data_IF_232173423739
#
_entry.id   IF_232173423739
#
_cell.length_a   1.000
_cell.length_b   1.000
_cell.length_c   1.000
_cell.angle_alpha   90.00
_cell.angle_beta   90.00
_cell.angle_gamma   90.00
#
_symmetry.space_group_name_H-M   'P 1'
#
loop_
_entity.id
_entity.type
_entity.pdbx_description
1 polymer ?
#
# COMPACT_ATOMS: atom_id res chain seq x y z
N UNK A 1 -9.04 -0.31 -14.30
CA UNK A 1 -10.22 -1.56 -13.75
C UNK A 1 -9.84 -2.68 -12.58
N UNK A 2 -10.52 -2.86 -11.25
CA UNK A 2 -10.37 -3.56 -10.81
C UNK A 2 -11.47 -5.43 -11.19
N UNK A 3 -11.69 -5.67 -12.53
CA UNK A 3 -12.44 -6.41 -12.95
C UNK A 3 -12.79 -7.61 -11.98
N UNK A 4 -11.59 -8.20 -11.92
CA UNK A 4 -11.29 -9.60 -11.11
C UNK A 4 -11.05 -9.38 -9.52
N UNK A 5 -11.96 -10.11 -9.24
CA UNK A 5 -11.34 -10.34 -7.47
C UNK A 5 -11.33 -11.98 -7.53
N UNK A 6 -10.29 -12.40 -6.85
CA UNK A 6 -9.79 -13.88 -7.12
C UNK A 6 -10.01 -14.18 -5.30
N UNK A 7 -11.35 -14.89 -5.37
CA UNK A 7 -11.01 -15.73 -3.59
C UNK A 7 -10.83 -16.88 -3.54
N UNK A 8 -9.45 -17.16 -2.86
CA UNK A 8 -8.45 -18.31 -2.91
C UNK A 8 -9.23 -19.12 -1.35
N UNK A 9 -10.31 -19.81 -1.31
CA UNK A 9 -11.01 -20.34 -0.59
C UNK A 9 -9.51 -21.67 0.33
N UNK A 10 -8.32 -21.97 0.07
CA UNK A 10 -7.79 -22.63 0.27
C UNK A 10 -7.44 -22.25 2.27
N UNK A 11 -7.44 -22.92 2.69
CA UNK A 11 -7.27 -23.23 4.11
C UNK A 11 -5.61 -23.59 4.37
N UNK A 12 -4.40 -21.95 4.08
CA UNK A 12 -3.37 -22.29 3.90
C UNK A 12 -2.58 -22.38 5.03
N UNK A 13 -3.50 -22.43 6.26
CA UNK A 13 -3.06 -22.42 7.69
C UNK A 13 -2.19 -21.50 8.23
N UNK A 14 -1.16 -20.60 7.74
CA UNK A 14 -0.51 -19.17 7.72
C UNK A 14 -0.62 -18.00 6.72
N UNK A 15 -0.41 -16.96 7.50
CA UNK A 15 -0.22 -15.84 7.04
C UNK A 15 1.12 -15.53 5.77
N UNK A 16 2.23 -16.53 6.01
CA UNK A 16 3.65 -16.84 4.81
C UNK A 16 2.73 -17.48 3.77
N UNK A 17 1.76 -18.49 3.94
CA UNK A 17 1.09 -19.28 2.91
C UNK A 17 0.45 -18.33 2.16
N UNK A 18 -0.32 -17.43 2.68
CA UNK A 18 -1.59 -16.56 2.22
C UNK A 18 -0.86 -15.40 1.13
N UNK A 19 -0.14 -15.12 1.84
CA UNK A 19 1.27 -14.12 0.94
C UNK A 19 1.97 -14.83 -0.15
N UNK A 20 2.11 -16.17 -0.18
CA UNK A 20 3.04 -16.42 -0.93
C UNK A 20 1.96 -17.25 -2.40
N UNK A 21 1.36 -17.75 -2.01
CA UNK A 21 -0.21 -17.87 -3.08
C UNK A 21 -0.58 -16.81 -3.54
N UNK A 22 -0.53 -15.66 -2.88
CA UNK A 22 -1.22 -14.21 -3.70
C UNK A 22 -0.06 -13.74 -4.43
N UNK A 23 1.41 -13.96 -4.16
CA UNK A 23 2.54 -13.93 -4.89
C UNK A 23 2.26 -14.51 -6.54
N UNK A 24 2.40 -16.11 -6.02
CA UNK A 24 1.76 -16.56 -7.19
C UNK A 24 0.36 -16.42 -8.19
N UNK A 25 -0.54 -16.07 -7.68
CA UNK A 25 -1.35 -15.19 -8.66
C UNK A 25 -0.86 -14.34 -9.28
N UNK A 26 -0.23 -13.45 -8.61
CA UNK A 26 0.19 -11.97 -9.11
C UNK A 26 0.89 -12.28 -10.00
N UNK A 27 1.97 -13.22 -10.05
CA UNK A 27 3.06 -13.76 -11.09
C UNK A 27 2.07 -14.16 -12.53
N UNK A 28 0.86 -14.28 -12.79
CA UNK A 28 0.15 -14.61 -13.85
C UNK A 28 -0.19 -13.76 -14.41
N UNK A 29 -0.54 -12.38 -13.67
CA UNK A 29 -1.21 -11.41 -14.56
C UNK A 29 0.17 -10.67 -15.26
N UNK A 30 -0.43 -9.85 -15.97
CA UNK A 30 0.58 -8.98 -17.34
C UNK A 30 1.24 -8.01 -16.41
N UNK A 31 2.50 -7.74 -16.60
CA UNK A 31 3.41 -6.83 -16.03
C UNK A 31 2.64 -5.30 -15.94
N UNK A 32 2.04 -4.78 -16.09
CA UNK A 32 1.14 -3.41 -16.53
C UNK A 32 0.54 -3.57 -15.77
N UNK A 33 -0.43 -4.65 -15.07
CA UNK A 33 -1.29 -4.70 -14.11
C UNK A 33 -1.04 -4.37 -12.97
N UNK A 34 -2.08 -4.08 -12.81
CA UNK A 34 -1.89 -3.82 -10.61
C UNK A 34 -2.68 -4.86 -9.66
N UNK A 35 -1.94 -4.90 -9.06
CA UNK A 35 -2.21 -5.88 -7.90
C UNK A 35 -2.65 -5.77 -6.79
N UNK A 36 -3.33 -6.05 -6.03
CA UNK A 36 -3.75 -5.36 -4.79
C UNK A 36 -3.61 -7.08 -3.84
N UNK A 37 -2.74 -6.88 -3.40
CA UNK A 37 -2.71 -8.13 -2.01
C UNK A 37 -3.45 -7.03 -0.90
N UNK A 38 -4.06 -8.14 -0.66
CA UNK A 38 -4.93 -7.80 1.06
C UNK A 38 -5.30 -9.13 1.48
N UNK A 39 -4.84 -8.54 3.30
CA UNK A 39 -5.07 -9.64 4.03
C UNK A 39 -6.71 -9.49 4.22
N UNK A 40 -7.79 -10.51 5.05
CA UNK A 40 -8.72 -10.95 4.74
C UNK A 40 -9.59 -9.64 6.01
N UNK A 41 -9.03 -9.37 6.92
CA UNK A 41 -9.18 -8.42 8.16
C UNK A 41 -8.84 -6.94 7.73
N UNK A 42 -9.81 -6.80 6.45
CA UNK A 42 -9.24 -5.35 6.14
C UNK A 42 -11.09 -4.63 5.75
N UNK A 43 -10.73 -3.57 6.51
CA UNK A 43 -12.41 -3.10 5.93
C UNK A 43 -11.75 -1.80 4.63
N UNK A 44 -12.39 -1.54 3.85
CA UNK A 44 -11.66 -0.32 3.01
C UNK A 44 -13.27 0.78 2.62
N UNK A 45 -12.75 2.00 2.45
CA UNK A 45 -13.95 3.17 2.16
C UNK A 45 -14.22 2.95 1.38
N UNK A 46 -15.49 3.42 0.97
CA UNK A 46 -16.36 3.10 -0.15
C UNK A 46 -15.34 3.38 -1.84
N UNK A 47 -14.93 4.85 -1.49
CA UNK A 47 -13.91 6.01 -2.37
C UNK A 47 -12.89 4.88 -2.41
N UNK A 48 -12.24 4.39 -1.77
CA UNK A 48 -10.96 3.82 -1.76
C UNK A 48 -10.12 3.44 -3.38
N UNK A 49 -11.08 2.67 -4.11
CA UNK A 49 -10.24 1.99 -5.39
C UNK A 49 -10.27 3.33 -6.24
N UNK A 50 -11.47 4.11 -6.27
CA UNK A 50 -11.49 5.68 -7.20
C UNK A 50 -9.98 6.39 -6.70
N UNK A 51 -10.00 6.69 -5.56
CA UNK A 51 -8.68 7.54 -5.61
C UNK A 51 -7.33 7.45 -5.34
N UNK A 52 -7.15 5.93 -5.37
CA UNK A 52 -5.93 5.10 -5.97
C UNK A 52 -6.12 4.95 -7.05
N UNK A 53 -6.57 4.60 -7.99
CA UNK A 53 -7.17 4.45 -9.26
C UNK A 53 -6.39 6.07 -9.97
N UNK A 54 -6.88 6.93 -9.41
CA UNK A 54 -6.84 8.50 -9.97
C UNK A 54 -5.42 8.64 -9.55
N UNK A 55 -4.71 8.67 -8.39
CA UNK A 55 -3.26 8.91 -8.13
C UNK A 55 -2.80 7.92 -9.14
N UNK A 56 -2.78 6.46 -9.29
CA UNK A 56 -2.09 5.51 -10.61
C UNK A 56 -2.20 6.23 -11.80
N UNK A 57 -3.44 6.80 -12.15
CA UNK A 57 -3.56 7.64 -13.56
C UNK A 57 -2.40 8.43 -13.61
N UNK A 58 -2.27 9.69 -12.60
CA UNK A 58 -1.78 10.94 -12.33
C UNK A 58 -0.30 10.45 -11.90
N UNK A 59 0.27 9.38 -11.31
CA UNK A 59 1.74 9.38 -10.90
C UNK A 59 2.95 9.52 -11.38
N UNK A 60 2.71 9.90 -13.01
CA UNK A 60 4.26 10.70 -13.01
C UNK A 60 3.69 12.62 -13.26
N UNK A 61 3.09 13.21 -12.41
CA UNK A 61 2.57 14.23 -12.22
C UNK A 61 2.65 14.53 -10.58
N UNK A 62 2.67 13.75 -10.29
CA UNK A 62 2.67 13.79 -8.59
C UNK A 62 4.08 13.33 -8.02
N UNK A 63 4.55 12.50 -8.97
CA UNK A 63 6.13 11.77 -8.17
C UNK A 63 6.90 12.76 -9.14
N UNK A 64 6.55 13.97 -10.00
CA UNK A 64 7.76 14.54 -10.47
C UNK A 64 8.58 15.35 -9.67
N UNK A 65 9.46 15.15 -9.71
CA UNK A 65 10.55 16.34 -8.76
C UNK A 65 10.68 17.45 -9.71
N UNK A 66 10.86 18.36 -8.77
CA UNK A 66 10.36 19.97 -9.30
C UNK A 66 12.23 20.17 -10.10
N UNK A 67 12.11 20.57 -11.53
CA UNK A 67 13.58 20.70 -11.92
C UNK A 67 14.19 21.97 -10.99
N UNK A 68 13.72 23.22 -10.09
CA UNK A 68 14.45 24.19 -10.01
C UNK A 68 15.12 23.87 -8.56
N UNK A 69 15.19 22.70 -8.47
CA UNK A 69 15.63 22.88 -6.80
C UNK A 69 17.06 21.79 -6.85
N UNK A 70 17.78 22.18 -7.93
CA UNK A 70 19.14 20.67 -7.51
C UNK A 70 19.86 20.97 -6.10
N UNK A 71 19.22 21.19 -5.31
CA UNK A 71 19.40 20.74 -3.97
C UNK A 71 20.23 19.65 -3.09
N UNK A 72 21.78 19.26 -2.58
CA UNK A 72 21.84 18.10 -2.48
C UNK A 72 21.46 17.15 -2.16
N UNK A 73 19.95 17.35 -1.31
CA UNK A 73 18.91 16.58 -1.00
C UNK A 73 18.40 15.64 -2.34
N UNK A 74 18.14 16.58 -3.21
CA UNK A 74 17.56 15.79 -4.25
C UNK A 74 18.53 15.24 -4.91
N UNK A 75 19.95 15.35 -5.29
CA UNK A 75 20.94 14.44 -5.94
C UNK A 75 20.90 12.59 -4.76
N UNK A 76 20.68 13.53 -3.52
CA UNK A 76 20.90 11.82 -2.64
C UNK A 76 19.24 10.71 -3.10
N UNK A 77 18.36 11.74 -3.48
CA UNK A 77 16.81 10.57 -3.43
C UNK A 77 16.51 10.05 -5.15
N UNK A 78 16.96 11.13 -5.81
CA UNK A 78 16.79 10.81 -7.10
C UNK A 78 15.38 11.23 -7.50
N UNK A 79 14.96 10.98 -8.94
CA UNK A 79 13.64 11.59 -9.47
C UNK A 79 12.92 10.54 -8.88
N UNK A 80 11.56 10.24 -8.09
CA UNK A 80 10.90 9.57 -7.41
C UNK A 80 9.99 9.17 -8.44
N UNK A 81 9.57 9.30 -9.89
CA UNK A 81 8.89 9.17 -10.81
C UNK A 81 9.24 8.03 -11.54
N UNK A 82 10.56 7.96 -11.63
CA UNK A 82 11.50 6.77 -12.21
C UNK A 82 11.35 5.47 -11.14
N UNK A 83 11.06 5.28 -10.05
CA UNK A 83 10.76 4.17 -9.05
C UNK A 83 9.35 3.57 -9.35
N UNK A 84 9.67 2.19 -9.18
CA UNK A 84 8.35 1.61 -8.74
C UNK A 84 7.21 2.04 -7.50
N UNK A 85 5.91 2.17 -8.15
CA UNK A 85 5.43 2.90 -6.73
C UNK A 85 4.20 1.37 -6.32
N UNK A 86 4.35 1.70 -4.79
CA UNK A 86 3.70 1.14 -4.07
C UNK A 86 2.25 1.80 -3.23
N UNK A 87 1.35 1.15 -3.18
CA UNK A 87 0.71 2.09 -1.88
C UNK A 87 0.05 1.61 -0.89
N UNK A 88 0.33 2.38 -0.12
CA UNK A 88 -0.43 1.03 0.96
C UNK A 88 -1.66 1.72 1.82
N UNK A 89 -3.04 1.12 1.46
CA UNK A 89 -4.34 2.06 1.52
C UNK A 89 -4.40 2.51 3.22
N UNK A 90 -3.80 2.14 4.33
CA UNK A 90 -3.99 1.88 5.61
C UNK A 90 -3.35 3.16 5.54
N UNK A 91 -3.68 3.88 7.26
CA UNK A 91 -2.56 5.19 7.46
C UNK A 91 -2.81 5.11 8.95
N UNK A 92 -2.15 3.93 9.69
CA UNK A 92 -1.53 3.69 10.99
C UNK A 92 -1.44 4.90 12.17
N UNK A 93 -1.60 4.34 12.87
CA UNK A 93 -1.79 5.72 14.49
C UNK A 93 -0.15 5.75 15.17
N UNK A 94 1.06 5.16 14.47
CA UNK A 94 2.00 5.31 15.12
C UNK A 94 2.70 6.33 14.03
N UNK A 95 2.32 6.24 12.69
CA UNK A 95 2.87 8.14 11.88
C UNK A 95 1.97 9.05 12.39
N UNK A 96 1.48 9.05 13.35
CA UNK A 96 0.94 10.45 14.29
C UNK A 96 1.58 10.60 15.42
N UNK A 97 2.34 9.53 16.02
CA UNK A 97 3.62 9.89 17.31
C UNK A 97 4.94 10.00 16.98
N UNK A 98 5.56 11.32 17.81
CA UNK A 98 6.77 11.87 17.97
C UNK A 98 6.94 10.82 18.50
N UNK A 99 8.92 10.60 18.64
CA UNK A 99 9.55 11.13 17.11
C UNK A 99 9.80 10.29 16.07
N UNK A 100 8.59 10.79 15.17
CA UNK A 100 8.80 10.19 13.62
C UNK A 100 10.18 10.40 13.26
N UNK A 101 10.80 9.98 13.24
CA UNK A 101 12.82 9.97 12.67
C UNK A 101 12.78 9.81 11.23
N UNK A 102 11.97 9.83 10.44
CA UNK A 102 12.19 10.29 8.81
C UNK A 102 11.44 11.28 8.31
N UNK A 103 12.28 11.82 7.16
CA UNK A 103 11.10 12.73 6.20
C UNK A 103 10.76 11.43 5.39
N UNK A 104 9.39 12.31 5.38
CA UNK A 104 8.09 12.53 4.92
C UNK A 104 7.69 13.10 3.54
N UNK A 105 7.79 12.77 2.64
CA UNK A 105 7.05 13.60 1.46
C UNK A 105 5.68 13.55 1.48
N UNK A 106 5.36 14.67 0.75
CA UNK A 106 3.35 14.72 0.86
C UNK A 106 3.42 14.92 -0.48
N UNK A 107 2.60 14.40 -1.25
CA UNK A 107 2.07 14.24 -2.55
C UNK A 107 0.55 14.38 -2.21
N UNK A 108 -0.06 15.53 -3.35
CA UNK A 108 -0.91 16.12 -3.45
C UNK A 108 -1.82 15.78 -4.72
N UNK A 109 -2.53 14.46 -4.73
CA UNK A 109 -3.74 14.22 -5.82
C UNK A 109 -5.40 15.27 -5.95
N UNK A 110 -6.06 14.97 -6.59
CA UNK A 110 -7.22 15.44 -6.77
C UNK A 110 -8.12 15.23 -5.74
N UNK A 111 -8.04 13.90 -4.97
CA UNK A 111 -9.41 13.55 -4.05
C UNK A 111 -8.49 13.73 -2.30
N UNK A 112 -6.96 13.41 -2.51
CA UNK A 112 -6.29 13.15 -0.56
C UNK A 112 -4.85 13.46 -1.01
N UNK A 113 -4.41 14.00 0.18
CA UNK A 113 -3.18 13.98 0.31
C UNK A 113 -2.67 12.63 0.46
N UNK A 114 -1.47 12.14 0.18
CA UNK A 114 -0.52 11.16 0.53
C UNK A 114 0.49 11.06 1.04
N UNK A 115 1.28 10.20 2.22
CA UNK A 115 2.44 10.42 2.69
C UNK A 115 3.41 9.83 2.10
N UNK A 116 4.88 9.83 1.76
CA UNK A 116 5.78 8.58 1.73
C UNK A 116 6.07 7.71 3.09
N UNK A 117 5.86 6.30 2.92
CA UNK A 117 5.85 5.67 3.98
C UNK A 117 6.88 4.44 3.96
N UNK A 118 7.76 4.05 4.67
CA UNK A 118 8.44 3.40 4.85
C UNK A 118 8.87 2.22 5.47
N UNK A 119 7.23 1.65 6.14
CA UNK A 119 6.57 0.32 6.29
C UNK A 119 5.66 0.15 6.11
N UNK A 120 5.38 -0.92 5.91
CA UNK A 120 4.01 -1.95 5.25
C UNK A 120 3.66 -2.70 6.06
N UNK A 121 2.16 -3.53 6.03
CA UNK A 121 1.48 -4.64 6.36
C UNK A 121 1.48 -5.36 5.05
N UNK A 122 1.14 -6.93 4.77
CA UNK A 122 1.29 -7.42 3.56
C UNK A 122 -0.08 -7.10 2.96
N UNK A 123 -0.78 -5.96 3.05
CA UNK A 123 -1.72 -5.20 2.20
C UNK A 123 -1.80 -3.71 1.67
N UNK A 124 -1.12 -4.18 0.13
CA UNK A 124 -0.72 -3.16 -0.09
C UNK A 124 -0.93 -3.63 -2.14
N UNK A 125 -1.30 -2.58 -2.98
CA UNK A 125 -1.48 -2.36 -4.06
C UNK A 125 0.57 -2.02 -4.93
N UNK A 126 0.79 -2.60 -6.06
CA UNK A 126 1.80 -2.58 -6.96
C UNK A 126 1.63 -3.32 -8.17
N UNK A 127 2.29 -3.21 -9.33
CA UNK A 127 2.25 -3.72 -10.30
C UNK A 127 3.10 -5.08 -10.57
N UNK A 128 2.31 -5.69 -11.15
CA UNK A 128 3.11 -7.26 -11.37
C UNK A 128 4.62 -7.24 -11.56
N UNK A 129 5.06 -6.26 -12.43
CA UNK A 129 6.57 -6.23 -13.01
C UNK A 129 7.32 -6.37 -11.41
N UNK A 130 6.57 -5.24 -10.51
CA UNK A 130 7.13 -5.32 -9.20
C UNK A 130 6.81 -6.02 -8.18
N UNK A 131 6.19 -6.92 -8.18
CA UNK A 131 5.90 -8.35 -7.39
C UNK A 131 7.08 -9.12 -8.21
N UNK A 132 7.66 -9.40 -8.90
CA UNK A 132 8.54 -10.09 -9.52
C UNK A 132 10.02 -10.08 -9.05
N UNK A 133 10.28 -8.79 -9.54
CA UNK A 133 11.18 -7.82 -9.09
C UNK A 133 11.27 -7.60 -7.74
N UNK A 134 10.57 -7.52 -6.92
CA UNK A 134 10.42 -7.97 -5.25
C UNK A 134 10.01 -8.70 -4.30
N UNK A 135 10.18 -10.15 -5.39
CA UNK A 135 9.43 -11.83 -4.90
C UNK A 135 10.04 -12.06 -3.17
N UNK A 136 11.40 -11.87 -3.76
CA UNK A 136 12.12 -12.47 -2.59
C UNK A 136 12.17 -11.42 -1.11
N UNK A 137 12.04 -10.00 -1.28
CA UNK A 137 11.87 -9.50 -0.16
C UNK A 137 10.40 -9.45 0.57
N UNK A 138 9.10 -9.17 -0.51
CA UNK A 138 8.30 -9.87 -0.16
C UNK A 138 7.77 -11.21 1.18
N UNK A 139 8.52 -12.27 0.51
CA UNK A 139 8.31 -13.37 0.62
C UNK A 139 9.07 -13.37 2.25
N UNK A 140 10.46 -12.62 2.40
CA UNK A 140 11.31 -12.51 3.57
C UNK A 140 10.59 -12.03 4.47
N UNK A 141 9.65 -10.90 4.40
CA UNK A 141 8.71 -10.18 5.49
C UNK A 141 8.05 -10.97 5.81
N UNK A 142 7.07 -12.11 5.31
CA UNK A 142 6.22 -12.91 6.10
C UNK A 142 7.13 -13.97 6.81
N UNK A 143 8.24 -14.40 6.79
CA UNK A 143 8.84 -15.27 7.13
C UNK A 143 9.13 -15.18 8.66
N UNK A 144 9.44 -13.89 9.16
CA UNK A 144 10.38 -13.18 9.80
C UNK A 144 9.02 -12.19 10.85
N UNK A 145 9.44 -12.07 12.26
CA UNK A 145 8.76 -11.71 13.39
C UNK A 145 7.93 -10.07 12.99
N UNK A 146 8.66 -9.42 11.96
CA UNK A 146 8.44 -7.83 11.41
C UNK A 146 8.27 -7.69 9.96
N UNK A 147 7.79 -7.10 9.39
CA UNK A 147 7.88 -6.63 8.34
C UNK A 147 8.91 -5.85 7.52
N UNK A 148 9.87 -5.24 8.44
CA UNK A 148 10.73 -4.74 8.71
C UNK A 148 11.77 -5.10 7.34
N UNK A 149 11.91 -6.30 7.21
CA UNK A 149 12.66 -6.36 5.65
C UNK A 149 12.33 -6.22 4.39
N UNK A 150 10.99 -5.85 4.31
CA UNK A 150 11.09 -4.63 3.05
C UNK A 150 10.84 -3.50 3.59
N UNK A 151 10.86 -2.95 4.70
CA UNK A 151 11.13 -1.37 4.71
C UNK A 151 12.66 -1.17 4.78
N UNK A 152 13.67 -2.60 5.00
CA UNK A 152 15.07 -1.72 4.88
C UNK A 152 15.49 -2.24 3.15
N UNK A 153 15.32 -3.10 2.92
CA UNK A 153 15.91 -3.35 1.57
C UNK A 153 14.67 -2.81 0.23
N UNK A 154 13.74 -2.38 0.48
CA UNK A 154 12.71 -1.77 -0.81
C UNK A 154 12.65 -0.34 -0.71
N UNK A 155 12.44 -0.23 0.54
CA UNK A 155 11.78 1.02 1.16
C UNK A 155 13.18 2.20 1.58
N UNK A 156 13.76 1.63 1.33
CA UNK A 156 15.31 2.04 1.77
C UNK A 156 15.75 2.82 3.15
N UNK A 157 15.08 1.89 4.49
CA UNK A 157 14.78 2.29 5.53
C UNK A 157 16.30 2.71 5.83
N UNK A 158 17.58 2.21 5.90
CA UNK A 158 18.95 3.01 6.23
C UNK A 158 19.56 3.27 5.41
N UNK A 159 20.97 3.59 5.19
CA UNK A 159 21.66 4.49 4.70
C UNK A 159 21.80 4.17 2.79
N UNK A 160 20.59 2.65 2.97
CA UNK A 160 20.22 2.14 1.59
C UNK A 160 19.25 3.24 0.13
N UNK A 161 20.00 2.28 -0.79
CA UNK A 161 19.24 3.05 -1.78
C UNK A 161 17.86 2.73 -1.90
N UNK A 162 16.95 3.48 -2.01
CA UNK A 162 15.43 3.05 -2.49
C UNK A 162 15.26 2.69 -3.58
N UNK A 163 14.91 1.53 -3.45
CA UNK A 163 14.07 1.05 -5.14
C UNK A 163 12.89 0.35 -5.25
N UNK A 164 11.98 1.33 -4.26
CA UNK A 164 10.67 1.60 -4.47
C UNK A 164 10.55 2.74 -3.56
N UNK A 165 9.23 3.44 -4.52
CA UNK A 165 8.40 4.75 -3.43
C UNK A 165 7.25 4.03 -3.12
N UNK A 166 6.68 4.09 -1.55
CA UNK A 166 6.03 3.48 -1.07
C UNK A 166 4.90 4.89 -0.56
N UNK A 167 3.53 4.97 -0.67
CA UNK A 167 2.68 5.63 -0.12
C UNK A 167 1.66 5.30 0.50
N UNK A 168 1.13 5.89 1.73
CA UNK A 168 -0.19 6.02 1.93
C UNK A 168 -0.90 7.42 2.34
N UNK A 169 -2.37 6.94 1.83
CA UNK A 169 -2.82 8.40 2.11
C UNK A 169 -3.27 8.99 3.32
N UNK A 170 -2.97 10.22 3.74
CA UNK A 170 -3.48 10.81 4.88
C UNK A 170 -5.16 11.02 4.90
N UNK A 171 -5.00 10.63 5.71
CA UNK A 171 -7.03 9.68 5.85
C UNK A 171 -7.11 7.89 5.19
N UNK A 172 -6.62 7.74 5.88
CA UNK A 172 -6.54 6.05 5.41
C UNK A 172 -7.83 5.63 4.71
N UNK A 173 -7.54 4.80 3.61
CA UNK A 173 -8.61 4.37 2.27
C UNK A 173 -9.12 2.95 2.75
N UNK A 174 -7.94 2.74 3.72
CA UNK A 174 -8.53 1.39 4.70
C UNK A 174 -8.02 1.28 5.96
N UNK A 175 -8.90 0.42 6.64
CA UNK A 175 -8.47 0.07 8.37
C UNK A 175 -8.37 -1.61 8.63
N UNK A 176 -6.74 -1.96 9.57
CA UNK A 176 -7.06 -3.47 9.68
C UNK A 176 -7.96 -3.14 10.82
N UNK A 177 -8.87 -4.62 11.00
CA UNK A 177 -10.02 -4.49 11.82
C UNK A 177 -9.59 -5.05 13.47
N UNK A 178 -8.00 -4.38 13.85
CA UNK A 178 -7.64 -5.10 15.09
C UNK A 178 -7.99 -3.41 15.90
N UNK A 179 -8.30 -4.15 17.30
CA UNK A 179 -8.29 -2.87 18.27
C UNK A 179 -6.60 -1.98 18.24
N UNK A 180 -6.87 -1.11 18.54
CA UNK A 180 -5.42 -0.03 19.06
C UNK A 180 -4.41 0.21 17.30
N UNK A 181 -5.06 -0.65 16.40
CA UNK A 181 -4.34 -0.40 15.02
C UNK A 181 -5.30 -0.07 13.94
N UNK A 182 -6.10 0.52 14.59
CA UNK A 182 -7.44 1.09 13.59
C UNK A 182 -6.93 2.28 12.57
N UNK A 183 -7.02 2.33 11.46
CA UNK A 183 -6.70 3.81 10.94
C UNK A 183 -7.84 5.48 11.47
N UNK A 184 -6.91 6.30 11.81
CA UNK A 184 -7.60 7.13 12.71
C UNK A 184 -8.05 8.23 11.58
N UNK A 185 -9.05 8.71 12.47
CA UNK A 185 -9.82 10.24 12.04
C UNK A 185 -11.55 9.54 10.88
N UNK A 186 -11.22 8.06 10.65
CA UNK A 186 -12.78 7.81 10.17
C UNK A 186 -13.29 6.80 10.94
N UNK A 187 -14.44 7.44 10.29
CA UNK A 187 -15.64 6.31 11.27
C UNK A 187 -15.88 5.05 10.57
N UNK A 188 -14.88 4.27 11.07
CA UNK A 188 -14.93 2.79 10.46
C UNK A 188 -16.24 1.48 11.08
N UNK A 189 -16.74 2.33 11.58
CA UNK A 189 -18.34 1.73 12.44
C UNK A 189 -18.90 1.92 11.49
N UNK A 190 -19.97 3.19 11.32
CA UNK A 190 -20.50 3.72 9.79
C UNK A 190 -20.33 3.00 8.66
N UNK A 191 -19.15 3.03 8.24
CA UNK A 191 -18.43 1.96 7.32
C UNK A 191 -18.96 1.07 7.33
N UNK A 192 -18.71 0.54 8.03
CA UNK A 192 -18.54 -1.45 8.07
C UNK A 192 -20.09 -1.72 7.87
N UNK A 193 -21.13 -0.61 9.11
CA UNK A 193 -22.75 -1.08 8.91
C UNK A 193 -23.01 -0.69 7.61
N UNK A 194 -22.83 0.25 6.59
CA UNK A 194 -22.77 1.06 5.64
C UNK A 194 -22.52 -0.34 4.33
N UNK A 195 -21.43 -0.96 4.31
CA UNK A 195 -21.39 -1.87 3.88
C UNK A 195 -21.76 -3.67 3.89
N UNK A 196 -21.96 -3.93 5.05
CA UNK A 196 -23.03 -4.45 5.58
C UNK A 196 -24.30 -4.48 4.63
N UNK A 197 -25.02 -3.16 4.60
CA UNK A 197 -26.38 -3.32 4.60
C UNK A 197 -26.53 -2.92 2.97
N UNK A 198 -25.40 -3.31 2.17
CA UNK A 198 -25.39 -2.81 0.85
C UNK A 198 -25.16 -4.51 0.59
N UNK A 199 -24.23 -5.22 0.79
CA UNK A 199 -24.22 -6.33 0.62
C UNK A 199 -25.41 -7.32 0.92
N UNK A 200 -26.26 -7.01 2.09
CA UNK A 200 -28.11 -7.65 2.16
C UNK A 200 -28.17 -7.25 1.13
N UNK A 201 -28.40 -6.05 0.72
CA UNK A 201 -29.19 -5.84 -0.52
C UNK A 201 -28.91 -6.42 -2.09
N UNK A 202 -27.69 -6.64 -1.77
CA UNK A 202 -27.59 -7.44 -2.90
C UNK A 202 -27.57 -9.00 -2.91
N UNK A 203 -27.79 -9.57 -1.78
CA UNK A 203 -28.05 -10.87 -1.66
C UNK A 203 -26.83 -11.64 -1.30
N UNK A 204 -25.56 -11.00 -1.05
CA UNK A 204 -24.29 -11.67 -1.37
C UNK A 204 -23.66 -11.98 0.45
N UNK A 205 -24.95 -11.89 1.37
CA UNK A 205 -24.99 -11.96 2.60
C UNK A 205 -26.07 -12.19 2.93
#
# INVERSE_FOLDING_TARGET
NFNDVIVDNDKLGSAAKSLQKQIEIALNVPDDEWVYMCEDDYLHAPEAIKYISEFIENKEVYLKTSPKKKNYINRVIGDLSNLPLIIHPPDYPDRYKPPWKRLSYIFISKYCHWRQISNTTHTFLLQSASVNLFKKHIVNSALGPSDSKLSERVYGRLIFRKKAICISPIKGLSTHMTEGVMTPFVDWETICFKNINEMKKKGIW
#
